data_IF_740828798746
#
_entry.id   IF_740828798746
#
_cell.length_a   1.000
_cell.length_b   1.000
_cell.length_c   1.000
_cell.angle_alpha   90.00
_cell.angle_beta   90.00
_cell.angle_gamma   90.00
#
_symmetry.space_group_name_H-M   'P 1'
#
loop_
_entity.id
_entity.type
_entity.pdbx_description
1 polymer ?
#
# COMPACT_ATOMS: atom_id res chain seq x y z
N UNK A 1 8.75 5.13 -21.59
CA UNK A 1 9.13 4.97 -19.98
C UNK A 1 9.32 6.62 -19.59
N UNK A 2 8.91 7.15 -18.54
CA UNK A 2 9.05 8.03 -17.82
C UNK A 2 9.72 7.76 -16.70
N UNK A 3 10.81 8.83 -16.17
CA UNK A 3 11.43 8.80 -15.33
C UNK A 3 11.25 10.46 -14.69
N UNK A 4 11.12 10.63 -13.13
CA UNK A 4 11.42 11.52 -12.55
C UNK A 4 12.49 12.06 -12.08
N UNK A 5 12.87 13.36 -11.54
CA UNK A 5 14.07 14.43 -11.43
C UNK A 5 15.15 13.31 -10.94
N UNK A 6 14.80 12.33 -9.67
CA UNK A 6 15.70 11.39 -9.36
C UNK A 6 15.94 10.28 -9.86
N UNK A 7 15.53 9.82 -11.41
CA UNK A 7 15.82 9.00 -12.01
C UNK A 7 14.64 7.88 -11.46
N UNK A 8 14.45 7.64 -11.02
CA UNK A 8 12.85 6.71 -10.43
C UNK A 8 11.67 6.92 -11.21
N UNK A 9 11.33 5.64 -12.25
CA UNK A 9 10.34 5.40 -13.35
C UNK A 9 9.19 5.50 -13.08
N UNK A 10 8.63 6.49 -13.25
CA UNK A 10 6.72 6.88 -12.62
C UNK A 10 6.23 7.07 -14.04
N UNK A 11 6.12 5.86 -15.08
CA UNK A 11 5.70 5.32 -16.14
C UNK A 11 6.29 4.67 -17.39
N UNK A 12 5.49 3.49 -17.40
CA UNK A 12 6.20 2.76 -18.99
C UNK A 12 5.17 2.45 -19.18
N UNK A 13 4.96 2.75 -20.88
CA UNK A 13 4.21 1.86 -22.11
C UNK A 13 3.86 0.34 -22.07
N UNK A 14 3.25 -0.05 -21.43
CA UNK A 14 3.44 -1.54 -21.96
C UNK A 14 2.23 -2.34 -22.80
N UNK A 15 2.30 -2.94 -23.77
CA UNK A 15 1.41 -3.68 -24.40
C UNK A 15 0.13 -3.93 -23.52
N UNK A 16 -1.03 -3.51 -24.38
CA UNK A 16 -2.36 -4.08 -23.63
C UNK A 16 -2.66 -5.64 -23.00
N UNK A 17 -1.89 -5.95 -24.09
CA UNK A 17 -1.93 -7.75 -23.74
C UNK A 17 -1.03 -8.49 -22.85
N UNK A 18 -0.04 -7.44 -22.17
CA UNK A 18 1.04 -7.76 -21.54
C UNK A 18 0.12 -6.89 -19.69
N UNK A 19 -0.45 -6.12 -19.67
CA UNK A 19 -1.23 -5.44 -19.14
C UNK A 19 -2.46 -6.24 -18.76
N UNK A 20 -3.04 -6.91 -19.37
CA UNK A 20 -4.05 -7.92 -19.14
C UNK A 20 -3.57 -8.86 -18.65
N UNK A 21 -2.56 -9.95 -18.91
CA UNK A 21 -1.69 -10.92 -18.37
C UNK A 21 -1.55 -10.59 -17.17
N UNK A 22 -0.89 -9.17 -16.49
CA UNK A 22 0.03 -8.77 -15.63
C UNK A 22 -1.32 -8.62 -14.66
N UNK A 23 -2.87 -7.99 -15.17
CA UNK A 23 -3.75 -8.05 -14.24
C UNK A 23 -3.90 -9.63 -13.36
N UNK A 24 -4.42 -10.01 -14.81
CA UNK A 24 -5.33 -11.76 -14.56
C UNK A 24 -3.93 -12.46 -13.64
N UNK A 25 -3.14 -12.01 -13.67
CA UNK A 25 -1.73 -13.56 -12.90
C UNK A 25 -1.92 -12.38 -11.30
N UNK A 26 -1.90 -10.98 -11.60
CA UNK A 26 -1.73 -10.36 -10.07
C UNK A 26 -2.94 -11.02 -9.45
N UNK A 27 -4.27 -11.86 -10.05
CA UNK A 27 -5.29 -12.04 -9.71
C UNK A 27 -5.46 -11.05 -8.08
N UNK A 28 -5.84 -11.56 -7.07
CA UNK A 28 -6.25 -11.01 -5.97
C UNK A 28 -5.00 -10.57 -5.30
N UNK A 29 -4.22 -10.76 -5.57
CA UNK A 29 -2.57 -10.18 -4.50
C UNK A 29 -2.63 -9.05 -4.29
N UNK A 30 -3.24 -7.98 -5.73
CA UNK A 30 -3.06 -6.56 -5.52
C UNK A 30 -4.68 -5.79 -5.35
N UNK A 31 -4.41 -5.05 -4.55
CA UNK A 31 -5.34 -4.58 -3.77
C UNK A 31 -5.60 -2.73 -4.28
N UNK A 32 -5.80 -2.28 -5.42
CA UNK A 32 -6.02 -0.95 -5.53
C UNK A 32 -7.69 -0.31 -4.83
N UNK A 33 -7.47 0.87 -4.02
CA UNK A 33 -8.91 0.85 -3.50
C UNK A 33 -8.86 2.58 -3.02
N UNK A 34 -9.68 3.49 -3.20
CA UNK A 34 -9.71 4.82 -2.43
C UNK A 34 -11.28 4.18 -1.37
N UNK A 35 -11.59 3.11 -1.37
CA UNK A 35 -12.68 2.85 0.22
C UNK A 35 -12.02 2.74 0.99
N UNK A 36 -12.23 3.92 2.66
CA UNK A 36 -12.07 3.61 3.65
C UNK A 36 -12.65 2.32 4.20
N UNK A 37 -13.41 1.73 4.14
CA UNK A 37 -14.09 0.64 4.59
C UNK A 37 -14.08 -1.04 3.19
N UNK A 38 -13.59 -2.17 3.72
CA UNK A 38 -13.27 -2.59 3.19
C UNK A 38 -12.69 -4.56 3.60
N UNK A 39 -13.07 -5.43 3.19
CA UNK A 39 -12.71 -6.54 3.80
C UNK A 39 -11.75 -6.93 2.88
N UNK A 40 -10.71 -7.56 3.04
CA UNK A 40 -9.59 -7.91 1.88
C UNK A 40 -9.47 -9.01 1.73
N UNK A 41 -9.24 -9.71 0.54
CA UNK A 41 -9.36 -11.45 0.29
C UNK A 41 -7.87 -11.46 1.29
N UNK A 42 -8.09 -13.33 1.51
CA UNK A 42 -6.62 -13.66 2.17
C UNK A 42 -5.35 -13.69 1.53
N UNK A 43 -5.47 -13.67 0.38
CA UNK A 43 -4.77 -13.86 -0.61
C UNK A 43 -4.17 -12.46 -0.96
N UNK A 44 -4.54 -11.06 -0.36
CA UNK A 44 -4.17 -9.96 -0.73
C UNK A 44 -2.61 -9.90 0.26
N UNK A 45 -2.02 -9.38 -1.11
CA UNK A 45 -0.84 -8.83 -0.84
C UNK A 45 -0.22 -7.91 -0.77
N UNK A 46 -0.42 -6.95 -1.98
CA UNK A 46 -0.04 -5.65 -2.37
C UNK A 46 -1.54 -4.85 -1.67
N UNK A 47 -1.33 -3.27 -1.48
CA UNK A 47 -2.66 -2.60 -1.16
C UNK A 47 -2.05 -1.26 -1.51
N UNK A 48 -2.64 -0.84 -2.18
CA UNK A 48 -2.57 0.68 -2.66
C UNK A 48 -3.68 1.26 -2.09
N UNK A 49 -3.54 2.30 -1.20
CA UNK A 49 -4.99 3.31 -0.89
C UNK A 49 -4.68 4.78 -1.30
N UNK A 50 -5.65 5.65 -1.73
CA UNK A 50 -5.03 6.87 -2.23
C UNK A 50 -6.47 7.61 -1.82
N UNK A 51 -6.84 8.26 -0.96
CA UNK A 51 -8.32 9.07 -0.52
C UNK A 51 -7.50 10.35 0.53
N UNK A 52 -7.58 11.04 0.42
CA UNK A 52 -7.43 12.62 1.09
C UNK A 52 -8.64 13.07 2.34
N UNK A 53 -9.01 12.18 2.95
CA UNK A 53 -9.89 12.27 4.03
C UNK A 53 -10.22 10.67 4.79
N UNK A 54 -10.81 11.44 5.37
CA UNK A 54 -11.73 10.02 6.20
C UNK A 54 -10.82 8.69 7.10
N UNK A 55 -11.43 7.92 8.05
CA UNK A 55 -10.91 7.06 8.78
C UNK A 55 -10.72 5.35 8.33
N UNK A 56 -9.35 5.21 7.92
CA UNK A 56 -9.41 3.44 7.26
C UNK A 56 -9.62 2.72 8.06
N UNK A 57 -10.97 1.93 7.68
CA UNK A 57 -10.69 0.68 8.52
C UNK A 57 -11.05 -0.12 7.81
N UNK A 58 -9.79 -1.23 7.81
CA UNK A 58 -9.59 -2.21 6.73
C UNK A 58 -9.48 -3.41 7.54
N UNK A 59 -10.36 -4.25 7.53
CA UNK A 59 -10.97 -5.56 7.79
C UNK A 59 -9.53 -6.79 7.40
N UNK A 60 -8.22 -6.84 8.17
CA UNK A 60 -7.43 -7.91 7.43
C UNK A 60 -7.35 -9.08 7.82
N UNK A 61 -7.38 -10.09 7.66
CA UNK A 61 -7.05 -11.42 7.43
C UNK A 61 -5.53 -11.42 7.67
N UNK A 62 -5.58 -12.47 8.87
CA UNK A 62 -4.33 -12.64 9.91
C UNK A 62 -3.40 -13.13 8.77
N UNK A 63 -3.28 -13.28 7.69
CA UNK A 63 -2.43 -13.91 7.03
C UNK A 63 -0.88 -13.70 6.46
N UNK A 64 0.10 -13.91 6.43
CA UNK A 64 1.23 -14.12 6.70
C UNK A 64 2.01 -14.01 5.42
N UNK A 65 2.74 -12.78 5.45
CA UNK A 65 3.91 -12.39 4.38
C UNK A 65 3.31 -11.30 3.65
N UNK A 66 4.31 -9.82 3.37
CA UNK A 66 4.64 -9.32 2.32
C UNK A 66 4.17 -8.12 2.27
N UNK A 67 3.22 -7.69 2.57
CA UNK A 67 2.39 -6.61 2.37
C UNK A 67 3.49 -5.10 2.25
N UNK A 68 2.87 -5.25 0.89
CA UNK A 68 3.44 -3.71 0.79
C UNK A 68 2.08 -2.61 0.44
N UNK A 69 2.63 -1.45 1.41
CA UNK A 69 1.85 -0.39 1.89
C UNK A 69 2.05 1.29 0.79
N UNK A 70 0.98 1.68 -0.24
CA UNK A 70 1.14 3.04 -0.34
C UNK A 70 0.11 3.76 0.17
N UNK A 71 0.32 4.78 1.28
CA UNK A 71 -0.83 5.13 1.50
C UNK A 71 -0.11 6.78 0.99
N UNK A 72 -1.17 7.50 0.08
CA UNK A 72 -1.30 8.69 0.21
C UNK A 72 -2.60 9.74 1.40
N UNK A 73 -2.87 9.69 2.35
CA UNK A 73 -3.52 10.37 3.59
C UNK A 73 -2.77 10.50 4.71
N UNK A 74 -3.08 11.29 5.62
CA UNK A 74 -2.56 12.03 6.58
C UNK A 74 -2.13 11.31 7.89
N UNK A 75 -1.04 11.70 8.98
CA UNK A 75 -0.86 10.55 9.90
C UNK A 75 -1.70 9.80 10.64
N UNK A 76 -2.86 10.51 10.74
CA UNK A 76 -3.70 9.51 11.80
C UNK A 76 -4.63 8.17 10.74
N UNK A 77 -4.23 7.88 9.69
CA UNK A 77 -4.57 6.85 8.64
C UNK A 77 -3.70 5.68 9.31
N UNK A 78 -2.35 6.56 9.19
CA UNK A 78 -0.99 5.52 9.70
C UNK A 78 -0.86 4.85 10.94
N UNK A 79 -1.35 5.62 11.88
CA UNK A 79 -1.77 5.00 13.26
C UNK A 79 -2.40 3.64 13.23
N UNK A 80 -3.62 3.96 12.72
CA UNK A 80 -4.51 2.47 12.79
C UNK A 80 -4.00 1.61 11.84
N UNK A 81 -3.56 1.40 10.97
CA UNK A 81 -2.62 0.73 9.83
C UNK A 81 -1.72 -0.11 11.10
N UNK A 82 -1.01 0.56 11.44
CA UNK A 82 0.38 0.08 12.45
C UNK A 82 0.00 -0.74 13.38
N UNK A 83 -1.59 -0.77 14.15
CA UNK A 83 -1.71 -1.83 14.97
C UNK A 83 -1.84 -3.21 14.16
N UNK A 84 -2.35 -2.92 13.02
CA UNK A 84 -3.04 -4.04 12.41
C UNK A 84 -1.88 -5.36 11.95
N UNK A 85 -0.67 -4.47 10.97
CA UNK A 85 0.46 -4.81 10.46
C UNK A 85 1.55 -5.10 10.67
N UNK A 86 1.42 -6.37 11.64
CA UNK A 86 2.71 -6.74 11.85
C UNK A 86 3.82 -7.40 11.13
N UNK A 87 3.30 -7.35 9.68
CA UNK A 87 4.50 -8.06 9.14
C UNK A 87 4.67 -7.68 7.34
N UNK A 88 4.22 -5.98 7.99
CA UNK A 88 4.87 -5.12 6.41
C UNK A 88 6.09 -4.95 6.14
N UNK A 89 6.37 -4.97 4.83
CA UNK A 89 8.07 -5.32 4.43
C UNK A 89 8.20 -4.09 3.68
N UNK A 90 7.14 -3.03 2.89
CA UNK A 90 7.20 -2.02 2.48
C UNK A 90 6.56 -0.60 2.75
N UNK A 91 6.97 0.51 3.04
CA UNK A 91 5.86 1.10 3.49
C UNK A 91 6.33 2.96 2.60
N UNK A 92 5.49 2.99 1.93
CA UNK A 92 5.08 4.07 1.08
C UNK A 92 4.43 5.35 1.24
N UNK A 93 4.60 6.48 1.70
CA UNK A 93 4.17 7.51 2.40
C UNK A 93 4.21 8.63 1.86
N UNK A 94 4.78 9.18 0.76
CA UNK A 94 5.51 9.94 -0.18
C UNK A 94 4.37 10.76 -0.01
N UNK A 95 3.20 10.63 -0.36
CA UNK A 95 1.91 10.79 -0.73
C UNK A 95 0.96 11.75 0.10
N UNK A 96 1.64 11.15 1.25
CA UNK A 96 0.86 11.84 2.46
C UNK A 96 0.64 12.99 3.06
N UNK A 97 1.39 13.56 2.87
CA UNK A 97 1.81 15.22 3.22
C UNK A 97 2.25 14.92 5.00
N UNK A 98 2.58 13.82 5.39
CA UNK A 98 2.75 13.55 6.56
C UNK A 98 4.25 14.28 7.00
N UNK A 99 4.10 15.51 7.99
CA UNK A 99 4.87 16.34 8.72
C UNK A 99 5.54 15.47 10.11
N UNK A 100 5.05 14.38 10.78
CA UNK A 100 6.21 13.52 11.50
C UNK A 100 5.66 12.21 11.44
N UNK A 101 6.55 11.59 11.37
CA UNK A 101 6.38 9.74 11.52
C UNK A 101 6.08 9.36 13.38
N UNK A 102 4.73 8.27 13.11
CA UNK A 102 4.47 7.71 14.06
C UNK A 102 5.22 6.86 14.54
N UNK A 103 5.15 7.27 15.93
CA UNK A 103 6.42 6.15 16.96
C UNK A 103 6.35 5.02 16.92
N UNK A 104 4.70 4.44 16.19
CA UNK A 104 4.44 3.11 16.72
C UNK A 104 5.20 2.53 15.14
N UNK A 105 5.49 3.02 14.09
CA UNK A 105 6.85 2.39 12.97
C UNK A 105 7.66 1.23 13.72
N UNK A 106 8.40 1.62 14.48
CA UNK A 106 9.38 0.85 14.98
C UNK A 106 8.49 -0.10 15.49
N UNK A 107 7.58 -0.47 15.79
CA UNK A 107 7.16 -1.80 16.18
C UNK A 107 7.03 -2.96 14.56
N UNK A 108 7.39 -2.36 13.61
CA UNK A 108 7.14 -2.72 12.26
C UNK A 108 8.69 -3.91 12.34
N UNK A 109 8.48 -4.63 12.71
CA UNK A 109 10.09 -5.13 12.79
C UNK A 109 10.29 -5.75 11.42
N UNK A 110 9.48 -5.98 10.17
CA UNK A 110 9.38 -6.55 9.25
C UNK A 110 9.65 -6.08 8.06
N UNK A 111 9.84 -4.05 8.54
CA UNK A 111 9.91 -3.08 7.33
C UNK A 111 11.57 -3.61 6.90
N UNK A 112 11.46 -3.02 5.60
CA UNK A 112 12.77 -2.93 4.94
C UNK A 112 12.76 -1.63 3.69
N UNK A 113 11.64 -1.47 3.80
CA UNK A 113 11.67 -0.87 2.27
C UNK A 113 10.47 0.55 2.67
#
# INVERSE_FOLDING_TARGET
LIKDEFGKIISCKIHDLMHDIAQEVSGKEVCTTNFAERILDNKTRHISYFHMGGTIDFQFPKTKIGTSLRIGCGTSAVDMLLRNWKCLRALDLSYGGIGSLPSDLVKLMHLRY
#
